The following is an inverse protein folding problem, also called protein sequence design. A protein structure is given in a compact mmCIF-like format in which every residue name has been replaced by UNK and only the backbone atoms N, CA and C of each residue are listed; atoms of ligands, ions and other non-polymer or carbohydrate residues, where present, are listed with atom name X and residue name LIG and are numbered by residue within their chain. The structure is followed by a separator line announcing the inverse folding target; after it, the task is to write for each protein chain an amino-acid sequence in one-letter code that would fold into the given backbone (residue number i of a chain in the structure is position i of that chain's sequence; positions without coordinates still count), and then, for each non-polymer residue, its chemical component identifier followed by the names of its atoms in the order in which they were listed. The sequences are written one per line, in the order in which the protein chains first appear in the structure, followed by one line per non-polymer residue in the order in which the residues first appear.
data_IF_225125808585
#
_entry.id   IF_225125808585
#
_cell.length_a   1.000
_cell.length_b   1.000
_cell.length_c   1.000
_cell.angle_alpha   90.00
_cell.angle_beta   90.00
_cell.angle_gamma   90.00
#
_symmetry.space_group_name_H-M   'P 1'
#
loop_
_entity.id
_entity.type
_entity.pdbx_description
1 polymer ?
#
# COMPACT_ATOMS: atom_id res chain seq x y z
N UNK A 1 -38.86 32.73 -2.72
CA UNK A 1 -37.76 32.88 -2.20
C UNK A 1 -36.78 31.72 -2.28
N UNK A 2 -35.67 31.54 -3.53
CA UNK A 2 -35.10 30.12 -3.60
C UNK A 2 -34.16 29.47 -2.50
N UNK A 3 -33.95 28.10 -2.87
CA UNK A 3 -32.93 27.11 -2.80
C UNK A 3 -32.20 27.78 -1.32
N UNK A 4 -32.25 26.08 -0.25
CA UNK A 4 -31.19 25.53 0.39
C UNK A 4 -31.03 24.09 0.41
N UNK A 5 -31.47 23.09 -0.18
CA UNK A 5 -31.84 22.36 -0.08
C UNK A 5 -31.07 21.00 -0.74
N UNK A 6 -29.64 21.03 -1.45
CA UNK A 6 -28.59 20.36 -1.91
C UNK A 6 -27.32 20.90 -2.03
N UNK A 7 -26.93 20.40 -1.15
CA UNK A 7 -24.85 20.19 -1.26
C UNK A 7 -24.27 19.18 -0.28
N UNK A 8 -24.98 18.00 0.60
CA UNK A 8 -24.31 17.30 0.93
C UNK A 8 -23.94 15.68 0.68
N UNK A 9 -24.50 15.94 -0.97
CA UNK A 9 -23.94 14.52 -1.88
C UNK A 9 -23.33 14.34 -2.30
N UNK A 10 -22.68 14.65 -2.76
CA UNK A 10 -21.63 15.62 -4.13
C UNK A 10 -20.64 15.15 -3.80
N UNK A 11 -19.77 14.99 -2.44
CA UNK A 11 -18.50 14.74 -2.39
C UNK A 11 -17.79 12.91 -2.01
N UNK A 12 -19.37 12.64 -1.27
CA UNK A 12 -18.75 11.47 -0.71
C UNK A 12 -18.63 10.03 -2.43
N UNK A 13 -19.60 10.47 -3.51
CA UNK A 13 -19.67 10.03 -4.74
C UNK A 13 -18.23 9.92 -5.49
N UNK A 14 -17.09 11.33 -4.75
CA UNK A 14 -15.80 11.16 -6.31
C UNK A 14 -15.06 10.38 -5.15
N UNK A 15 -14.99 10.10 -4.39
CA UNK A 15 -13.74 9.33 -4.14
C UNK A 15 -14.37 7.72 -3.13
N UNK A 16 -15.32 7.38 -3.68
CA UNK A 16 -15.29 5.90 -3.94
C UNK A 16 -14.63 4.88 -4.61
N UNK A 17 -13.39 4.58 -4.00
CA UNK A 17 -12.64 3.87 -4.99
C UNK A 17 -12.92 2.84 -5.53
N UNK A 18 -12.57 3.16 -6.50
CA UNK A 18 -13.21 1.92 -7.68
C UNK A 18 -12.81 0.63 -6.99
N UNK A 19 -13.59 -0.48 -7.06
CA UNK A 19 -13.63 -1.55 -6.74
C UNK A 19 -12.31 -2.35 -7.30
N UNK A 20 -10.86 -2.38 -6.93
CA UNK A 20 -10.02 -3.28 -7.72
C UNK A 20 -10.57 -3.67 -8.60
N UNK A 21 -10.12 -4.14 -9.79
CA UNK A 21 -10.03 -4.92 -11.03
C UNK A 21 -9.71 -6.24 -10.15
N UNK A 22 -10.73 -7.34 -10.68
CA UNK A 22 -10.72 -8.79 -10.20
C UNK A 22 -9.63 -9.06 -10.91
N UNK A 23 -9.12 -10.43 -10.15
CA UNK A 23 -8.26 -11.26 -10.45
C UNK A 23 -8.25 -12.21 -12.03
N UNK A 24 -9.23 -11.55 -12.59
CA UNK A 24 -10.17 -11.85 -14.27
C UNK A 24 -9.29 -11.22 -14.95
N UNK A 25 -9.74 -9.59 -14.36
CA UNK A 25 -9.43 -8.48 -15.69
C UNK A 25 -8.36 -7.96 -15.42
N UNK A 26 -7.57 -8.28 -14.01
CA UNK A 26 -5.93 -7.83 -14.14
C UNK A 26 -5.41 -9.25 -15.43
N UNK A 27 -5.33 -10.07 -14.72
CA UNK A 27 -4.80 -11.05 -15.76
C UNK A 27 -5.36 -11.24 -17.41
N UNK A 28 -6.63 -10.24 -17.67
CA UNK A 28 -7.04 -10.09 -18.76
C UNK A 28 -5.85 -9.03 -19.54
N UNK A 29 -5.55 -7.72 -18.66
CA UNK A 29 -4.80 -6.82 -18.97
C UNK A 29 -3.48 -6.93 -18.92
N UNK A 30 -2.83 -8.00 -17.90
CA UNK A 30 -1.35 -8.55 -17.74
C UNK A 30 -0.92 -8.99 -19.21
N UNK A 31 -2.15 -10.28 -19.51
CA UNK A 31 -2.04 -11.44 -20.66
C UNK A 31 -1.48 -9.69 -21.85
N UNK A 32 -2.44 -8.88 -22.54
CA UNK A 32 -2.35 -7.60 -23.55
C UNK A 32 -1.48 -6.85 -22.95
N UNK A 33 -0.93 -6.19 -21.85
CA UNK A 33 0.15 -5.56 -21.70
C UNK A 33 1.79 -6.05 -21.66
N UNK A 34 1.95 -7.77 -21.35
CA UNK A 34 2.92 -8.62 -21.69
C UNK A 34 2.94 -8.55 -23.26
N UNK A 35 2.16 -8.70 -24.39
CA UNK A 35 2.00 -7.94 -25.60
C UNK A 35 2.35 -6.86 -26.33
N UNK A 36 3.08 -5.99 -25.22
CA UNK A 36 3.04 -4.94 -25.62
C UNK A 36 1.63 -3.71 -26.03
N UNK A 37 0.62 -3.95 -25.94
CA UNK A 37 -0.49 -3.38 -26.03
C UNK A 37 -0.44 -1.67 -24.89
N UNK A 38 0.57 -0.76 -25.56
CA UNK A 38 0.42 0.84 -24.71
C UNK A 38 -0.78 0.88 -23.67
N UNK A 39 -1.99 0.89 -24.34
CA UNK A 39 -3.29 1.17 -23.41
C UNK A 39 -3.40 -0.06 -22.24
N UNK A 40 -3.41 -1.41 -22.48
CA UNK A 40 -3.03 -2.17 -21.62
C UNK A 40 -2.28 -2.06 -20.28
N UNK A 41 -1.13 -1.83 -21.05
CA UNK A 41 -0.20 -1.25 -20.36
C UNK A 41 -0.44 -0.23 -18.78
N UNK A 42 -0.73 0.73 -19.78
CA UNK A 42 -1.35 2.45 -19.01
C UNK A 42 -2.50 1.76 -17.73
N UNK A 43 -3.43 1.37 -18.33
CA UNK A 43 -4.72 0.55 -17.49
C UNK A 43 -4.23 -0.10 -16.27
N UNK A 44 -3.48 -1.36 -16.61
CA UNK A 44 -2.33 -2.00 -15.15
C UNK A 44 -1.74 -1.50 -14.61
N UNK A 45 -0.96 -0.20 -14.60
CA UNK A 45 -0.13 0.41 -13.86
C UNK A 45 -1.20 1.24 -13.17
N UNK A 46 -1.83 2.01 -14.02
CA UNK A 46 -3.03 2.37 -13.15
C UNK A 46 -3.95 1.93 -12.18
N UNK A 47 -3.72 0.63 -12.38
CA UNK A 47 -4.95 -0.24 -11.27
C UNK A 47 -3.81 -1.02 -9.67
N UNK A 48 -2.44 -0.96 -10.67
CA UNK A 48 -1.52 -1.76 -9.49
C UNK A 48 -1.17 -0.34 -8.80
N UNK A 49 -0.52 0.84 -9.19
CA UNK A 49 0.40 1.69 -8.80
C UNK A 49 -0.30 2.12 -7.18
N UNK A 50 -1.46 2.64 -7.10
CA UNK A 50 -2.73 2.66 -6.01
C UNK A 50 -2.33 1.51 -4.83
N UNK A 51 -2.13 0.60 -4.91
CA UNK A 51 -1.81 -0.86 -4.10
C UNK A 51 -0.44 -0.87 -3.51
N UNK A 52 0.63 -0.64 -4.77
CA UNK A 52 2.14 -0.22 -4.34
C UNK A 52 2.45 1.00 -3.37
N UNK A 53 1.80 2.07 -3.68
CA UNK A 53 1.55 3.03 -3.03
C UNK A 53 1.67 3.37 -1.80
N UNK A 54 0.35 2.46 -1.48
CA UNK A 54 -0.11 2.10 0.35
C UNK A 54 0.78 1.09 0.56
N UNK A 55 1.28 0.19 0.05
CA UNK A 55 2.39 -0.80 0.68
C UNK A 55 3.50 0.03 1.21
N UNK A 56 4.18 0.28 0.10
CA UNK A 56 5.18 1.42 0.52
C UNK A 56 5.18 2.20 1.99
N UNK A 57 4.53 3.06 1.27
CA UNK A 57 4.15 4.11 2.89
C UNK A 57 3.93 3.51 3.91
N UNK A 58 3.13 2.22 4.09
CA UNK A 58 3.28 1.58 5.06
C UNK A 58 4.04 0.88 5.82
N UNK A 59 4.93 0.28 4.77
CA UNK A 59 6.36 -0.40 5.30
C UNK A 59 7.18 0.59 5.51
N UNK A 60 7.22 1.61 4.93
CA UNK A 60 8.61 2.63 4.66
C UNK A 60 8.31 3.67 6.12
N UNK A 61 7.16 3.82 6.85
CA UNK A 61 6.75 5.02 7.73
C UNK A 61 7.41 5.32 8.68
N UNK A 62 8.56 4.32 9.54
CA UNK A 62 9.85 5.07 9.75
C UNK A 62 10.78 5.66 9.87
N UNK A 63 11.14 5.41 8.03
CA UNK A 63 12.51 6.17 7.22
C UNK A 63 12.24 7.87 7.54
N UNK A 64 13.08 8.15 8.28
CA UNK A 64 13.15 10.24 7.61
C UNK A 64 12.79 10.45 6.77
N UNK A 65 11.71 11.35 6.26
CA UNK A 65 11.34 11.76 4.55
C UNK A 65 11.15 10.75 4.26
N UNK A 66 10.10 10.15 5.12
CA UNK A 66 9.32 8.53 4.49
C UNK A 66 8.44 9.03 3.43
N UNK A 67 7.67 10.04 3.13
CA UNK A 67 6.45 10.22 2.00
C UNK A 67 7.34 10.40 0.92
N UNK A 68 8.05 11.01 0.35
CA UNK A 68 9.15 11.14 -0.49
C UNK A 68 9.82 9.81 -0.72
N UNK A 69 10.23 9.15 0.19
CA UNK A 69 11.11 8.15 -0.25
C UNK A 69 10.10 6.74 -0.51
N UNK A 70 8.96 6.71 0.30
CA UNK A 70 8.23 5.63 -0.05
C UNK A 70 7.48 5.79 -1.83
N UNK A 71 7.53 7.17 -1.84
CA UNK A 71 6.75 6.82 -3.46
C UNK A 71 8.05 7.47 -4.61
N UNK A 72 9.40 6.90 -4.24
CA UNK A 72 10.33 6.88 -5.06
C UNK A 72 10.28 5.41 -5.00
N UNK A 73 10.41 4.67 -4.35
CA UNK A 73 10.32 3.24 -3.87
C UNK A 73 8.99 2.65 -4.84
N UNK A 74 8.09 3.44 -4.61
CA UNK A 74 7.01 2.74 -4.94
C UNK A 74 7.29 2.96 -6.98
N UNK A 75 7.42 4.07 -7.49
CA UNK A 75 7.96 4.14 -8.83
C UNK A 75 9.15 3.13 -9.40
N UNK A 76 10.11 2.82 -8.53
CA UNK A 76 10.77 1.84 -8.73
C UNK A 76 10.46 0.51 -8.79
N UNK A 77 9.22 -0.13 -7.89
CA UNK A 77 8.48 -1.05 -8.21
C UNK A 77 7.51 -1.37 -9.57
N UNK A 78 7.11 -0.07 -10.23
CA UNK A 78 6.74 0.72 -11.10
C UNK A 78 7.21 0.06 -12.39
N UNK A 79 8.49 1.02 -12.59
CA UNK A 79 9.81 0.45 -13.21
C UNK A 79 9.94 -1.04 -13.45
N UNK A 80 10.44 -1.42 -12.47
CA UNK A 80 11.19 -2.93 -12.22
C UNK A 80 9.54 -3.39 -12.81
N UNK A 81 8.16 -3.86 -12.70
CA UNK A 81 7.11 -4.43 -13.01
C UNK A 81 7.07 -4.14 -15.18
N UNK A 82 6.90 -2.94 -15.34
CA UNK A 82 7.15 -2.45 -16.60
C UNK A 82 8.30 -3.12 -17.37
N UNK A 83 9.80 -3.59 -16.87
CA UNK A 83 10.90 -4.00 -17.17
C UNK A 83 10.19 -5.02 -17.21
N UNK A 84 9.68 -5.93 -16.21
CA UNK A 84 9.32 -7.38 -16.46
C UNK A 84 8.20 -8.02 -17.32
N UNK A 85 7.38 -7.25 -17.25
CA UNK A 85 6.41 -7.61 -18.27
C UNK A 85 6.59 -8.29 -19.32
N UNK A 86 7.38 -7.85 -20.48
CA UNK A 86 7.65 -8.80 -21.65
C UNK A 86 8.01 -9.82 -21.42
N UNK A 87 8.57 -10.23 -20.29
CA UNK A 87 9.18 -11.78 -19.29
C UNK A 87 8.24 -12.28 -18.90
N UNK A 88 7.09 -11.74 -18.74
CA UNK A 88 5.87 -12.41 -17.73
C UNK A 88 5.45 -13.61 -18.08
N UNK A 89 5.33 -14.19 -17.42
CA UNK A 89 4.83 -15.89 -17.97
C UNK A 89 3.90 -16.36 -16.78
N UNK A 90 2.07 -16.60 -16.79
CA UNK A 90 1.33 -16.94 -15.80
C UNK A 90 1.74 -18.10 -16.01
N UNK A 91 1.81 -18.49 -14.11
CA UNK A 91 1.95 -19.67 -13.52
C UNK A 91 1.04 -20.37 -12.98
N UNK A 92 -0.26 -19.80 -12.84
CA UNK A 92 -1.07 -20.10 -12.52
C UNK A 92 -1.56 -19.39 -11.04
N UNK A 93 -0.71 -18.05 -10.71
CA UNK A 93 -0.31 -17.82 -9.85
C UNK A 93 -1.52 -15.85 -9.67
N UNK A 94 -1.79 -15.46 -8.81
CA UNK A 94 -2.65 -14.28 -9.20
C UNK A 94 -1.37 -13.04 -9.53
N UNK A 95 -1.44 -12.28 -10.43
CA UNK A 95 -0.73 -11.38 -10.67
C UNK A 95 -0.35 -10.35 -9.64
N UNK A 96 -1.19 -9.88 -9.11
CA UNK A 96 -1.04 -9.10 -7.49
C UNK A 96 0.25 -9.62 -6.65
N UNK A 97 0.25 -11.00 -6.65
CA UNK A 97 1.04 -11.80 -6.19
C UNK A 97 2.73 -11.38 -6.50
N UNK A 98 2.92 -11.15 -7.88
CA UNK A 98 4.10 -11.54 -8.66
C UNK A 98 4.58 -9.99 -8.21
N UNK A 99 3.47 -8.58 -8.61
CA UNK A 99 3.98 -7.08 -8.02
C UNK A 99 4.42 -7.32 -7.08
N UNK A 100 3.76 -7.77 -5.78
CA UNK A 100 3.91 -7.55 -4.71
C UNK A 100 4.96 -8.37 -4.19
N UNK A 101 5.52 -9.53 -4.90
CA UNK A 101 6.99 -10.06 -4.72
C UNK A 101 7.85 -8.66 -4.68
N UNK A 102 7.86 -8.04 -5.78
CA UNK A 102 8.57 -7.07 -6.54
C UNK A 102 8.85 -6.00 -5.16
N UNK A 103 7.43 -5.70 -4.63
CA UNK A 103 7.34 -4.47 -3.80
C UNK A 103 8.08 -5.01 -2.61
N UNK A 104 8.16 -6.17 -1.74
CA UNK A 104 8.72 -6.55 -1.03
C UNK A 104 10.20 -6.71 -1.21
N UNK A 105 10.57 -7.10 -1.87
CA UNK A 105 12.15 -7.06 -2.39
C UNK A 105 12.71 -5.52 -2.43
N UNK A 106 11.91 -4.79 -3.01
CA UNK A 106 12.28 -2.96 -3.05
C UNK A 106 12.10 -2.97 -1.64
N UNK A 107 11.27 -2.49 -1.11
CA UNK A 107 11.08 -2.36 0.29
C UNK A 107 11.67 -2.69 1.42
N UNK A 108 12.62 -4.14 1.20
CA UNK A 108 13.15 -4.91 2.18
C UNK A 108 14.81 -4.05 1.66
N UNK A 109 15.10 -3.88 0.24
CA UNK A 109 16.21 -3.33 0.41
C UNK A 109 16.69 -2.22 0.62
N UNK A 110 15.62 -1.02 0.29
CA UNK A 110 15.06 0.39 1.12
C UNK A 110 15.59 0.26 2.47
N UNK A 111 15.04 -0.53 3.20
CA UNK A 111 14.96 -0.93 4.73
C UNK A 111 16.53 -1.35 4.87
N UNK A 112 17.04 -2.18 4.59
CA UNK A 112 18.56 -2.42 4.53
C UNK A 112 19.41 -1.28 4.56
N UNK A 113 19.20 -0.62 3.30
CA UNK A 113 20.03 0.82 2.91
C UNK A 113 20.11 1.50 4.04
N UNK A 114 18.62 2.13 4.94
CA UNK A 114 18.76 2.61 5.96
C UNK A 114 19.42 2.61 7.13
N UNK A 115 19.28 1.29 7.40
CA UNK A 115 20.00 0.44 8.45
C UNK A 115 21.74 0.85 8.25
N UNK A 116 22.29 0.45 7.12
CA UNK A 116 23.83 1.12 6.89
C UNK A 116 24.41 2.48 7.16
N UNK A 117 23.39 3.65 6.63
CA UNK A 117 23.74 4.94 6.92
C UNK A 117 23.60 5.06 7.90
N UNK A 118 24.89 5.56 8.89
CA UNK A 118 24.51 5.57 10.75
C UNK A 118 24.26 7.35 10.33
N UNK A 119 23.14 7.34 10.84
CA UNK A 119 22.53 8.76 11.19
C UNK A 119 22.79 9.94 10.90
N UNK A 120 22.50 10.73 10.09
CA UNK A 120 22.66 12.47 10.36
C UNK A 120 21.45 13.01 10.61
N UNK A 121 21.21 12.53 11.84
CA UNK A 121 20.44 14.32 12.10
C UNK A 121 20.93 15.55 11.52
N UNK A 122 20.41 15.64 10.88
CA UNK A 122 19.52 17.40 10.60
C UNK A 122 18.92 17.75 8.85
N UNK A 123 17.86 18.51 9.19
CA UNK A 123 16.88 19.41 8.53
C UNK A 123 16.34 18.64 7.82
N UNK A 124 14.87 19.25 7.80
CA UNK A 124 13.51 19.18 6.71
C UNK A 124 13.57 19.67 5.77
N UNK A 125 13.53 20.10 4.53
CA UNK A 125 13.17 20.96 3.80
C UNK A 125 11.39 20.98 4.30
N UNK A 126 10.85 22.17 4.09
CA UNK A 126 9.63 22.42 3.85
C UNK A 126 9.13 22.73 2.42
N UNK A 127 8.18 21.91 2.23
CA UNK A 127 7.91 21.80 1.02
C UNK A 127 6.29 21.37 1.02
N UNK A 128 5.29 22.40 0.14
CA UNK A 128 4.03 22.88 0.53
C UNK A 128 2.98 21.29 0.44
N UNK A 129 2.40 21.27 1.36
CA UNK A 129 1.37 20.24 1.25
C UNK A 129 -0.09 19.65 0.07
N UNK A 130 0.20 20.14 -0.89
CA UNK A 130 -1.13 19.72 -2.11
C UNK A 130 -2.07 18.87 -1.55
N UNK A 131 -2.28 18.48 -0.14
CA UNK A 131 -3.79 18.30 0.22
C UNK A 131 -4.89 19.38 0.47
N UNK A 132 -6.27 18.88 -0.23
CA UNK A 132 -7.63 19.78 0.27
C UNK A 132 -7.58 20.30 1.85
N UNK A 133 -8.22 21.54 1.93
CA UNK A 133 -8.22 22.50 2.76
C UNK A 133 -7.95 21.77 4.53
N UNK A 134 -7.77 22.80 5.55
CA UNK A 134 -6.88 22.70 6.85
C UNK A 134 -7.73 21.81 8.00
N UNK A 135 -8.92 21.82 7.72
CA UNK A 135 -9.50 21.49 9.49
C UNK A 135 -10.05 20.06 9.42
N UNK A 136 -10.87 19.38 7.97
CA UNK A 136 -11.13 17.70 7.88
C UNK A 136 -9.56 17.02 7.64
N UNK A 137 -8.67 17.60 7.01
CA UNK A 137 -7.43 16.83 6.64
C UNK A 137 -6.55 16.75 7.99
N UNK A 138 -6.63 17.34 9.25
CA UNK A 138 -5.90 17.68 10.16
C UNK A 138 -6.33 16.10 11.00
N UNK A 139 -7.55 16.05 11.18
CA UNK A 139 -8.01 14.63 11.95
C UNK A 139 -7.52 13.30 11.31
N UNK A 140 -7.90 13.56 10.19
CA UNK A 140 -7.45 12.11 9.22
C UNK A 140 -5.97 11.74 9.28
N UNK A 141 -5.01 13.14 9.25
CA UNK A 141 -3.22 12.81 9.85
C UNK A 141 -3.14 12.24 10.72
N UNK A 142 -3.59 12.75 11.98
CA UNK A 142 -3.70 12.56 12.87
C UNK A 142 -4.01 10.95 13.39
N UNK A 143 -5.32 10.39 12.91
CA UNK A 143 -5.92 9.30 13.05
C UNK A 143 -4.60 8.44 11.52
N UNK A 144 -4.39 8.53 10.86
CA UNK A 144 -2.87 7.92 9.81
C UNK A 144 -2.19 7.73 10.45
N UNK A 145 -1.10 8.93 11.74
CA UNK A 145 -0.09 8.84 12.00
C UNK A 145 -0.54 7.71 13.38
N UNK A 146 -1.49 7.76 13.86
CA UNK A 146 -1.60 6.79 15.48
C UNK A 146 -1.18 5.47 14.44
N UNK A 147 -2.61 5.02 13.59
CA UNK A 147 -2.13 3.86 12.55
C UNK A 147 -1.49 3.13 12.52
N UNK A 148 0.08 4.02 11.60
CA UNK A 148 1.04 4.14 11.49
C UNK A 148 1.66 3.60 12.64
N UNK A 149 1.80 4.64 13.58
CA UNK A 149 2.99 3.74 14.83
C UNK A 149 2.16 2.45 15.75
N UNK A 150 0.87 2.43 15.95
CA UNK A 150 0.64 0.89 15.83
C UNK A 150 0.94 0.00 15.47
N UNK A 151 0.88 0.05 13.91
CA UNK A 151 0.98 -0.78 13.06
C UNK A 151 3.20 -1.21 13.73
N UNK A 152 3.22 -0.32 13.87
CA UNK A 152 4.75 -0.04 14.16
C UNK A 152 5.25 -0.80 15.62
N UNK A 153 4.52 -0.78 16.24
CA UNK A 153 4.27 -2.08 17.48
C UNK A 153 4.24 -3.67 16.97
N UNK A 154 3.82 -3.58 15.96
CA UNK A 154 3.98 -5.18 15.80
C UNK A 154 5.23 -5.98 15.33
N UNK A 155 4.98 -7.33 15.48
CA UNK A 155 6.55 -7.98 14.65
C UNK A 155 6.69 -7.95 13.19
N UNK A 156 7.74 -8.01 12.40
CA UNK A 156 7.93 -7.90 11.17
C UNK A 156 6.97 -8.27 10.32
N UNK A 157 6.67 -9.50 10.09
CA UNK A 157 5.85 -10.25 10.04
C UNK A 157 4.56 -9.91 10.16
N UNK A 158 4.11 -9.73 11.38
CA UNK A 158 2.72 -9.50 11.38
C UNK A 158 2.49 -8.17 10.66
N UNK A 159 3.51 -7.34 10.79
CA UNK A 159 3.30 -5.62 9.94
C UNK A 159 3.18 -6.17 8.63
N UNK A 160 4.14 -7.03 7.91
CA UNK A 160 3.91 -7.28 6.50
C UNK A 160 2.77 -7.72 6.15
N UNK A 161 2.05 -8.65 6.95
CA UNK A 161 0.56 -9.04 6.78
C UNK A 161 -0.13 -8.63 6.35
N UNK A 162 -0.15 -7.37 7.32
CA UNK A 162 -1.62 -6.66 7.88
C UNK A 162 -1.08 -5.43 5.90
N UNK A 163 0.06 -4.79 6.05
CA UNK A 163 0.27 -4.17 5.02
C UNK A 163 -0.08 -4.86 3.88
N UNK A 164 0.29 -5.80 3.38
CA UNK A 164 -0.79 -6.51 2.11
C UNK A 164 -2.23 -6.72 2.41
N UNK A 165 -2.53 -7.24 3.53
CA UNK A 165 -3.92 -7.70 3.42
C UNK A 165 -5.26 -6.23 3.87
N UNK A 166 -4.98 -5.63 4.87
CA UNK A 166 -5.60 -4.45 4.95
C UNK A 166 -5.28 -3.08 4.17
N UNK A 167 -3.85 -3.20 4.12
CA UNK A 167 -3.85 -1.51 3.63
C UNK A 167 -3.52 -1.61 1.97
N UNK A 168 -2.77 -2.64 1.19
CA UNK A 168 -2.89 -2.83 0.16
C UNK A 168 -4.22 -3.54 -0.39
N UNK A 169 -4.73 -4.45 -0.26
CA UNK A 169 -5.82 -5.04 -0.47
C UNK A 169 -6.20 -6.46 -0.84
N UNK A 170 -4.68 -7.06 -0.90
CA UNK A 170 -4.56 -8.28 -1.48
C UNK A 170 -5.57 -9.28 -0.65
N UNK A 171 -5.76 -10.02 -1.67
CA UNK A 171 -6.86 -11.48 -0.89
C UNK A 171 -5.64 -11.86 0.15
N UNK A 172 -6.36 -13.35 0.58
CA UNK A 172 -5.75 -14.16 1.70
C UNK A 172 -4.83 -14.94 0.52
N UNK A 173 -5.40 -15.33 -0.57
CA UNK A 173 -4.55 -16.55 -1.49
C UNK A 173 -3.47 -15.65 -2.11
N UNK A 174 -3.57 -14.11 -3.02
CA UNK A 174 -2.50 -13.21 -3.08
C UNK A 174 -1.35 -13.09 -2.63
N UNK A 175 -1.77 -12.73 -0.92
CA UNK A 175 -1.00 -12.30 0.12
C UNK A 175 0.32 -13.81 0.91
N UNK A 176 -0.95 -14.80 0.41
CA UNK A 176 0.12 -16.62 0.89
C UNK A 176 0.84 -16.94 0.05
N UNK A 177 0.78 -16.59 -1.83
CA UNK A 177 1.45 -16.50 -2.71
C UNK A 177 3.28 -15.66 -1.80
N UNK A 178 2.39 -14.30 -1.82
CA UNK A 178 4.00 -13.34 -1.48
C UNK A 178 4.82 -13.90 -0.09
N UNK A 179 4.02 -14.61 0.83
CA UNK A 179 4.24 -14.78 2.08
C UNK A 179 4.92 -16.10 2.24
N UNK A 180 4.56 -17.22 1.90
CA UNK A 180 5.02 -18.50 1.90
C UNK A 180 3.84 -19.39 2.55
N UNK A 181 2.53 -18.65 2.42
CA UNK A 181 1.62 -19.44 3.72
C UNK A 181 0.11 -19.98 2.59
N UNK A 182 -0.08 -20.89 3.46
CA UNK A 182 -1.68 -20.95 3.00
C UNK A 182 -2.82 -19.61 3.10
N UNK A 183 -3.98 -19.86 2.09
CA UNK A 183 -4.69 -18.87 2.63
C UNK A 183 -5.22 -19.04 3.71
N UNK A 184 -5.13 -20.21 4.52
CA UNK A 184 -5.60 -20.72 5.70
C UNK A 184 -5.34 -20.04 6.72
N UNK A 185 -3.79 -19.71 6.31
CA UNK A 185 -3.19 -19.83 7.38
C UNK A 185 -2.68 -18.28 7.58
N UNK A 186 -2.73 -17.66 6.33
CA UNK A 186 -2.97 -16.01 6.02
C UNK A 186 -4.31 -15.43 6.94
N UNK A 187 -5.72 -16.28 6.84
CA UNK A 187 -6.87 -15.49 7.55
C UNK A 187 -6.57 -15.27 9.05
N UNK A 188 -5.91 -16.38 9.90
CA UNK A 188 -5.44 -16.66 11.02
C UNK A 188 -4.34 -15.81 11.60
N UNK A 189 -3.41 -15.66 10.73
CA UNK A 189 -2.26 -14.74 11.09
C UNK A 189 -3.11 -13.46 11.32
N UNK A 190 -3.99 -12.84 9.90
CA UNK A 190 -4.59 -11.58 10.26
C UNK A 190 -5.16 -11.41 11.26
N UNK A 191 -6.32 -12.59 11.62
CA UNK A 191 -7.05 -11.96 12.76
C UNK A 191 -6.30 -12.13 14.09
N UNK A 192 -5.33 -12.53 14.33
CA UNK A 192 -4.30 -12.70 15.59
C UNK A 192 -3.43 -11.39 15.45
N UNK A 193 -2.87 -11.04 14.44
CA UNK A 193 -2.53 -9.47 14.57
C UNK A 193 -3.55 -8.77 14.66
N UNK A 194 -4.63 -8.14 14.08
CA UNK A 194 -5.41 -7.25 14.38
C UNK A 194 -6.45 -7.67 16.37
N UNK A 195 -6.00 -8.64 16.67
CA UNK A 195 -6.04 -8.68 18.04
C UNK A 195 -5.34 -8.00 19.01
N UNK A 196 -4.05 -8.01 18.60
CA UNK A 196 -2.51 -7.90 19.00
C UNK A 196 -2.87 -6.27 18.99
N UNK A 197 -3.19 -5.53 18.06
CA UNK A 197 -3.54 -4.06 17.54
C UNK A 197 -4.21 -3.63 18.57
N UNK A 198 -5.55 -4.37 18.58
CA UNK A 198 -6.78 -4.05 19.82
C UNK A 198 -6.25 -3.84 20.82
N UNK A 199 -5.03 -4.84 21.59
CA UNK A 199 -4.93 -4.47 22.74
C UNK A 199 -3.67 -3.25 22.95
N UNK A 200 -3.01 -3.80 21.82
CA UNK A 200 -1.89 -2.07 22.19
C UNK A 200 -2.26 -0.82 21.92
N UNK A 201 -2.97 -0.93 20.96
CA UNK A 201 -4.59 0.45 20.51
C UNK A 201 -5.05 0.85 22.29
N UNK A 202 -5.57 -0.40 23.22
CA UNK A 202 -6.32 -0.32 24.04
C UNK A 202 -4.93 0.60 24.99
N UNK A 203 -3.81 -0.18 25.01
CA UNK A 203 -2.80 0.09 25.97
C UNK A 203 -2.29 1.42 26.03
N UNK A 204 -2.23 2.01 25.28
CA UNK A 204 -1.82 3.10 24.15
C UNK A 204 -2.60 4.37 25.04
N UNK A 205 -3.98 4.06 24.81
CA UNK A 205 -5.43 5.39 25.01
C UNK A 205 -4.84 5.39 26.94
N UNK A 206 -4.41 4.47 27.59
CA UNK A 206 -4.73 4.31 28.85
C UNK A 206 -3.38 5.14 29.59
N UNK A 207 -2.50 5.75 28.95
CA UNK A 207 -1.29 6.30 29.00
C UNK A 207 -1.53 7.68 28.92
#
# INVERSE_FOLDING_TARGET
MRDLRVAGGTLARRYAARPRADDAELNHLTSLAAQGDDGAVDSLIREVRPMVVRYCRARLSRVSGYAHYSDDVAQEVCIALLSALPRYRDMGRPFASFVFGIAAHKVADALRGCTRADVPTDSVPDCPDEAPGPEESAVRIVEAEQARELLSELPEQQRRLLSMRVIAGLSADETGHVLGMSPGAVRVAQHRALARLRRVATANRLR
#
